data_IF_881084914225
#
_entry.id   IF_881084914225
#
_cell.length_a   1.000
_cell.length_b   1.000
_cell.length_c   1.000
_cell.angle_alpha   90.00
_cell.angle_beta   90.00
_cell.angle_gamma   90.00
#
_symmetry.space_group_name_H-M   'P 1'
#
loop_
_entity.id
_entity.type
_entity.pdbx_description
1 polymer ?
#
# COMPACT_ATOMS: atom_id res chain seq x y z
N UNK A 1 4.24 -20.94 -33.65
CA UNK A 1 2.30 -21.25 -33.18
C UNK A 1 1.86 -20.47 -34.11
N UNK A 2 1.12 -20.63 -34.38
CA UNK A 2 0.02 -19.60 -35.35
C UNK A 2 -0.82 -19.01 -34.73
N UNK A 3 -0.33 -17.93 -34.97
CA UNK A 3 -0.98 -16.32 -34.35
C UNK A 3 -2.11 -16.29 -34.30
N UNK A 4 -3.17 -16.97 -35.72
CA UNK A 4 -4.20 -17.13 -35.78
C UNK A 4 -5.18 -17.13 -34.98
N UNK A 5 -5.54 -17.82 -33.75
CA UNK A 5 -6.40 -18.19 -33.13
C UNK A 5 -6.17 -17.25 -31.83
N UNK A 6 -5.58 -16.12 -31.71
CA UNK A 6 -5.41 -15.70 -30.27
C UNK A 6 -6.14 -14.90 -30.13
N UNK A 7 -7.03 -15.06 -29.47
CA UNK A 7 -7.66 -13.59 -28.77
C UNK A 7 -7.07 -12.43 -27.98
N UNK A 8 -8.01 -11.52 -27.88
CA UNK A 8 -7.41 -10.23 -27.46
C UNK A 8 -6.69 -10.06 -26.20
N UNK A 9 -6.47 -10.98 -25.40
CA UNK A 9 -6.00 -10.86 -24.40
C UNK A 9 -4.88 -11.80 -24.28
N UNK A 10 -4.79 -12.51 -25.28
CA UNK A 10 -3.47 -13.11 -25.65
C UNK A 10 -2.23 -12.47 -26.14
N UNK A 11 -3.16 -11.77 -26.98
CA UNK A 11 -2.07 -10.80 -27.89
C UNK A 11 -1.88 -9.55 -26.72
N UNK A 12 -2.65 -8.84 -26.02
CA UNK A 12 -2.29 -8.13 -24.72
C UNK A 12 -1.07 -8.63 -23.84
N UNK A 13 -1.48 -9.71 -23.71
CA UNK A 13 -0.05 -11.15 -22.74
C UNK A 13 1.24 -11.14 -23.11
N UNK A 14 0.97 -10.99 -24.58
CA UNK A 14 2.41 -11.60 -25.22
C UNK A 14 2.91 -9.70 -25.61
N UNK A 15 2.45 -8.92 -26.06
CA UNK A 15 2.48 -7.26 -26.05
C UNK A 15 3.07 -7.02 -24.62
N UNK A 16 2.74 -7.46 -23.69
CA UNK A 16 3.23 -6.54 -22.23
C UNK A 16 4.31 -7.85 -21.55
N UNK A 17 4.29 -8.80 -22.12
CA UNK A 17 5.44 -9.67 -21.55
C UNK A 17 7.00 -9.28 -22.66
N UNK A 18 6.67 -8.72 -24.25
CA UNK A 18 7.41 -7.90 -25.41
C UNK A 18 7.72 -6.75 -24.52
N UNK A 19 7.08 -6.19 -23.79
CA UNK A 19 7.62 -5.26 -23.01
C UNK A 19 8.77 -5.26 -21.65
N UNK A 20 7.71 -5.71 -21.08
CA UNK A 20 8.96 -6.69 -20.07
C UNK A 20 10.47 -6.85 -20.51
N UNK A 21 10.56 -7.47 -21.33
CA UNK A 21 11.79 -8.44 -21.81
C UNK A 21 12.47 -6.79 -22.74
N UNK A 22 11.88 -5.86 -23.35
CA UNK A 22 12.53 -4.31 -23.97
C UNK A 22 12.95 -3.83 -22.81
N UNK A 23 12.45 -3.40 -21.83
CA UNK A 23 12.66 -3.10 -20.74
C UNK A 23 12.77 -3.89 -19.48
N UNK A 24 13.96 -4.23 -19.10
CA UNK A 24 13.83 -5.18 -17.98
C UNK A 24 13.59 -5.12 -16.62
N UNK A 25 12.98 -5.32 -15.24
CA UNK A 25 12.86 -4.90 -14.30
C UNK A 25 14.15 -4.77 -13.95
N UNK A 26 14.90 -4.54 -12.91
CA UNK A 26 15.96 -4.85 -11.97
C UNK A 26 16.29 -5.83 -11.25
N UNK A 27 16.52 -7.26 -11.99
CA UNK A 27 16.85 -8.49 -11.73
C UNK A 27 18.02 -8.57 -10.88
N UNK A 28 19.09 -7.88 -11.40
CA UNK A 28 20.62 -8.26 -10.66
C UNK A 28 20.20 -7.82 -9.51
N UNK A 29 19.83 -7.70 -8.81
CA UNK A 29 19.23 -6.66 -7.38
C UNK A 29 18.73 -8.08 -6.70
N UNK A 30 18.20 -9.05 -7.20
CA UNK A 30 17.27 -10.00 -6.50
C UNK A 30 17.27 -11.01 -6.70
N UNK A 31 16.89 -12.06 -5.98
CA UNK A 31 16.95 -13.54 -5.95
C UNK A 31 15.67 -13.89 -6.71
N UNK A 32 15.59 -15.14 -7.18
CA UNK A 32 14.68 -15.77 -8.33
C UNK A 32 13.43 -15.76 -7.87
N UNK A 33 12.96 -15.76 -6.94
CA UNK A 33 11.32 -15.38 -6.12
C UNK A 33 10.96 -13.61 -6.41
N UNK A 34 11.99 -12.88 -5.97
CA UNK A 34 12.28 -11.66 -6.06
C UNK A 34 11.64 -11.09 -7.78
N UNK A 35 12.75 -11.94 -8.79
CA UNK A 35 12.34 -11.50 -9.97
C UNK A 35 11.05 -12.00 -10.06
N UNK A 36 10.94 -13.06 -9.72
CA UNK A 36 9.22 -13.21 -10.38
C UNK A 36 8.68 -12.04 -9.52
N UNK A 37 8.43 -11.94 -8.77
CA UNK A 37 7.74 -10.63 -8.17
C UNK A 37 7.48 -9.31 -8.91
N UNK A 38 9.25 -8.96 -9.56
CA UNK A 38 9.64 -8.02 -9.88
C UNK A 38 8.91 -8.22 -11.93
N UNK A 39 8.76 -9.65 -12.56
CA UNK A 39 8.09 -9.70 -13.62
C UNK A 39 6.79 -9.62 -13.46
N UNK A 40 6.12 -10.32 -12.60
CA UNK A 40 4.75 -10.38 -12.36
C UNK A 40 4.55 -8.49 -12.02
N UNK A 41 4.45 -8.10 -11.90
CA UNK A 41 4.27 -6.34 -11.30
C UNK A 41 4.47 -5.51 -12.66
N UNK A 42 5.48 -5.93 -13.29
CA UNK A 42 6.16 -4.86 -14.56
C UNK A 42 4.90 -5.70 -15.79
N UNK A 43 4.38 -7.03 -15.88
CA UNK A 43 3.22 -8.17 -16.70
C UNK A 43 1.67 -6.73 -16.39
N UNK A 44 2.01 -6.60 -15.18
CA UNK A 44 0.64 -6.37 -14.55
C UNK A 44 0.39 -4.75 -15.04
N UNK A 45 1.17 -3.93 -15.10
CA UNK A 45 1.64 -2.42 -15.51
C UNK A 45 1.53 -2.34 -16.82
N UNK A 46 1.86 -3.04 -17.35
CA UNK A 46 1.89 -2.67 -18.74
C UNK A 46 0.46 -3.56 -19.46
N UNK A 47 -0.06 -4.36 -18.34
CA UNK A 47 -1.57 -5.17 -19.13
C UNK A 47 -2.56 -3.87 -18.23
N UNK A 48 -2.76 -3.39 -17.81
CA UNK A 48 -3.38 -1.81 -17.30
C UNK A 48 -3.12 -0.80 -18.19
N UNK A 49 -1.65 -0.50 -19.06
CA UNK A 49 -1.68 0.54 -20.19
C UNK A 49 -2.60 0.18 -20.96
N UNK A 50 -2.45 -1.52 -21.50
CA UNK A 50 -3.10 -1.66 -22.87
C UNK A 50 -4.36 -1.65 -22.91
N UNK A 51 -5.09 -1.86 -21.78
CA UNK A 51 -6.27 -1.92 -21.28
C UNK A 51 -7.06 -0.10 -21.57
N UNK A 52 -6.20 0.66 -21.31
CA UNK A 52 -6.38 2.22 -21.24
C UNK A 52 -6.87 3.21 -22.67
N UNK A 53 -6.93 2.46 -23.61
CA UNK A 53 -7.07 2.71 -24.93
C UNK A 53 -9.10 3.13 -24.59
N UNK A 54 -9.63 2.85 -24.15
CA UNK A 54 -11.03 3.80 -23.85
C UNK A 54 -10.90 5.05 -22.98
N UNK A 55 -11.91 6.31 -23.65
CA UNK A 55 -11.40 7.50 -23.02
C UNK A 55 -12.61 7.69 -21.88
N UNK A 56 -11.97 7.17 -20.90
CA UNK A 56 -12.54 7.49 -19.66
C UNK A 56 -12.67 8.63 -18.55
N UNK A 57 -14.02 9.78 -18.72
CA UNK A 57 -13.59 11.14 -18.16
C UNK A 57 -13.92 10.95 -16.70
N UNK A 58 -12.85 9.86 -16.10
CA UNK A 58 -12.41 9.71 -14.32
C UNK A 58 -10.99 9.46 -14.01
N UNK A 59 -10.65 10.53 -13.59
CA UNK A 59 -9.18 10.79 -13.05
C UNK A 59 -9.15 10.06 -11.65
N UNK A 60 -8.97 8.57 -11.92
CA UNK A 60 -8.79 7.72 -11.16
C UNK A 60 -7.77 7.14 -11.40
N UNK A 61 -6.29 7.54 -9.99
CA UNK A 61 -5.68 6.91 -10.75
C UNK A 61 -5.47 5.59 -10.61
N UNK A 62 -5.51 4.38 -11.51
CA UNK A 62 -6.10 2.75 -10.96
C UNK A 62 -4.50 2.18 -10.42
N UNK A 63 -4.77 2.20 -9.15
CA UNK A 63 -3.62 1.66 -8.46
C UNK A 63 -3.55 0.47 -9.13
N UNK A 64 -1.34 0.31 -9.07
CA UNK A 64 -0.80 -0.92 -9.31
C UNK A 64 -1.38 -1.88 -8.28
N UNK A 65 -1.71 -3.21 -8.79
CA UNK A 65 -1.89 -4.07 -8.06
C UNK A 65 -1.57 -5.40 -8.54
N UNK A 66 -1.12 -6.30 -7.78
CA UNK A 66 0.16 -7.49 -7.57
C UNK A 66 -0.69 -8.63 -7.83
N UNK A 67 -0.05 -9.65 -8.77
CA UNK A 67 -1.13 -11.11 -8.38
C UNK A 67 -0.52 -11.89 -7.10
N UNK A 68 -1.95 -12.97 -6.56
CA UNK A 68 -1.54 -12.99 -5.13
C UNK A 68 0.38 -14.43 -5.26
N UNK A 69 -0.03 -14.44 -6.21
CA UNK A 69 1.69 -15.42 -6.56
C UNK A 69 2.57 -14.47 -7.24
N UNK A 70 2.75 -13.20 -7.40
CA UNK A 70 4.12 -12.40 -7.24
C UNK A 70 3.99 -11.99 -5.60
N UNK A 71 3.29 -11.51 -4.86
CA UNK A 71 3.33 -11.56 -3.26
C UNK A 71 4.21 -13.04 -2.46
N UNK A 72 3.65 -14.10 -3.06
CA UNK A 72 4.36 -14.95 -2.93
C UNK A 72 5.32 -15.22 -2.77
N UNK A 73 6.04 -14.63 -4.07
CA UNK A 73 7.28 -14.72 -4.55
C UNK A 73 7.96 -13.58 -3.72
N UNK A 74 7.50 -12.31 -3.65
CA UNK A 74 8.19 -11.16 -2.80
C UNK A 74 8.61 -12.06 -1.29
N UNK A 75 7.21 -12.91 -0.30
CA UNK A 75 7.85 -13.26 0.54
C UNK A 75 8.80 -14.19 0.50
N UNK A 76 9.17 -15.32 -0.34
CA UNK A 76 9.68 -15.89 -0.11
C UNK A 76 10.85 -15.48 -0.32
N UNK A 77 11.76 -14.13 -1.06
CA UNK A 77 12.50 -13.51 -1.52
C UNK A 77 13.36 -13.16 -0.09
N UNK A 78 14.69 -13.65 -0.55
CA UNK A 78 15.50 -13.18 0.44
C UNK A 78 15.94 -11.70 0.15
N UNK A 79 15.73 -11.24 -0.66
CA UNK A 79 16.25 -9.67 -1.35
C UNK A 79 14.94 -8.77 -0.93
N UNK A 80 14.10 -9.04 0.07
CA UNK A 80 13.00 -8.01 0.08
C UNK A 80 13.01 -6.80 0.70
N UNK A 81 14.38 -6.18 1.32
CA UNK A 81 14.77 -5.04 1.18
C UNK A 81 15.01 -4.06 -0.07
N UNK A 82 15.58 -4.73 -0.93
CA UNK A 82 16.08 -4.59 -2.22
C UNK A 82 14.69 -4.07 -3.13
N UNK A 83 13.82 -5.35 -2.86
CA UNK A 83 12.24 -5.29 -3.79
C UNK A 83 11.83 -3.98 -3.10
N UNK A 84 11.51 -3.86 -1.74
CA UNK A 84 11.09 -3.09 -1.23
C UNK A 84 11.41 -1.31 -1.56
N UNK A 85 12.60 -1.15 -1.91
CA UNK A 85 13.92 -0.01 -2.55
C UNK A 85 13.41 0.02 -3.78
N UNK A 86 12.74 -0.99 -4.83
CA UNK A 86 12.90 -0.42 -6.11
C UNK A 86 11.05 0.08 -5.87
N UNK A 87 10.10 -0.78 -5.07
CA UNK A 87 8.85 -0.27 -5.37
C UNK A 87 8.64 0.85 -4.59
N UNK A 88 9.54 1.46 -4.17
CA UNK A 88 9.61 2.88 -3.11
C UNK A 88 10.00 3.91 -4.47
N UNK A 89 11.54 3.66 -5.44
CA UNK A 89 11.54 4.40 -6.43
C UNK A 89 10.95 4.51 -7.36
N UNK A 90 9.65 3.42 -7.53
CA UNK A 90 8.63 3.94 -8.57
C UNK A 90 7.61 4.81 -7.36
N UNK A 91 7.74 4.80 -6.70
CA UNK A 91 6.40 5.98 -5.84
C UNK A 91 5.67 5.44 -4.35
N UNK A 92 5.76 4.51 -4.29
CA UNK A 92 5.08 4.29 -2.82
C UNK A 92 4.53 5.35 -2.13
N UNK A 93 3.44 5.96 -2.45
CA UNK A 93 3.15 7.03 -1.15
C UNK A 93 1.48 7.21 -0.58
N UNK A 94 0.80 6.14 -1.20
CA UNK A 94 -0.82 5.79 -0.42
C UNK A 94 -0.87 4.58 -0.02
N UNK A 95 -2.36 4.58 0.92
CA UNK A 95 -2.55 3.52 1.19
C UNK A 95 -2.87 2.39 0.28
N UNK A 96 -3.28 2.70 -1.10
CA UNK A 96 -3.59 2.02 -2.26
C UNK A 96 -2.61 1.86 -2.60
N UNK A 97 -1.57 2.18 -3.04
CA UNK A 97 -0.20 1.57 -3.60
C UNK A 97 0.33 0.65 -2.31
N UNK A 98 0.18 0.78 -1.26
CA UNK A 98 0.87 0.05 0.12
C UNK A 98 -0.32 -1.53 -0.14
N UNK A 99 -1.22 -1.41 -0.55
CA UNK A 99 -2.59 -2.44 -0.52
C UNK A 99 -2.37 -3.36 -1.90
N UNK A 100 -1.95 -2.54 -3.05
CA UNK A 100 -1.72 -3.39 -4.00
C UNK A 100 -0.79 -4.12 -4.45
N UNK A 101 0.28 -3.24 -4.00
CA UNK A 101 2.06 -4.31 -3.93
C UNK A 101 1.38 -5.15 -2.40
N UNK A 102 0.40 -5.49 -2.13
CA UNK A 102 0.35 -6.04 -0.53
C UNK A 102 1.78 -6.39 -0.04
N UNK A 103 2.20 -4.86 0.73
CA UNK A 103 3.42 -5.17 1.48
C UNK A 103 2.89 -5.52 2.87
N UNK A 104 2.57 -5.69 3.52
CA UNK A 104 2.54 -6.01 4.75
C UNK A 104 1.70 -7.54 4.93
N UNK A 105 1.92 -8.53 3.52
CA UNK A 105 2.00 -9.65 3.27
C UNK A 105 3.41 -10.18 3.37
N UNK A 106 4.14 -9.57 2.74
CA UNK A 106 5.64 -10.31 2.54
C UNK A 106 6.48 -9.22 2.92
N UNK A 107 6.42 -7.92 3.53
CA UNK A 107 7.48 -7.57 4.46
C UNK A 107 7.94 -8.23 5.66
N UNK A 108 8.86 -8.53 6.03
CA UNK A 108 9.40 -9.43 7.13
C UNK A 108 10.03 -8.25 8.19
N UNK A 109 10.32 -7.08 7.79
CA UNK A 109 11.22 -5.85 8.49
C UNK A 109 10.09 -5.24 9.17
N UNK A 110 9.31 -4.87 10.75
CA UNK A 110 8.84 -4.56 11.22
C UNK A 110 8.99 -2.90 11.27
N UNK A 111 10.21 -2.67 11.21
CA UNK A 111 10.57 -1.59 11.36
C UNK A 111 10.28 -0.92 10.32
N UNK A 112 10.30 -1.37 9.31
CA UNK A 112 10.03 -0.58 7.70
C UNK A 112 8.54 -0.66 7.40
N UNK A 113 7.66 -1.69 8.21
CA UNK A 113 6.09 -1.59 8.31
C UNK A 113 5.53 -0.95 8.62
N UNK A 114 6.48 -0.52 9.84
CA UNK A 114 6.02 0.47 11.03
C UNK A 114 6.31 1.66 10.08
N UNK A 115 7.16 2.14 9.29
CA UNK A 115 7.71 3.85 8.88
C UNK A 115 6.74 3.83 7.61
N UNK A 116 5.99 2.71 6.66
CA UNK A 116 5.26 2.68 5.46
C UNK A 116 3.98 3.00 6.20
N UNK A 117 3.51 2.31 7.48
CA UNK A 117 2.47 2.50 8.41
C UNK A 117 2.29 3.98 8.40
N UNK A 118 3.49 4.73 9.17
CA UNK A 118 2.99 5.97 9.74
C UNK A 118 3.17 6.96 8.12
N UNK A 119 3.89 7.01 7.39
CA UNK A 119 3.69 7.56 6.24
C UNK A 119 2.51 7.50 5.35
N UNK A 120 1.80 6.58 5.24
CA UNK A 120 0.38 6.27 4.76
C UNK A 120 -0.59 7.12 5.50
N UNK A 121 -0.39 6.96 6.76
CA UNK A 121 -1.16 7.74 8.09
C UNK A 121 -1.17 9.00 8.00
N UNK A 122 0.18 9.85 7.57
CA UNK A 122 0.13 10.93 7.55
C UNK A 122 -0.65 11.76 5.74
N UNK A 123 0.09 11.10 4.40
CA UNK A 123 -0.74 11.20 4.11
C UNK A 123 -2.18 11.47 3.70
N UNK A 124 -2.77 10.25 4.22
CA UNK A 124 -4.43 10.29 3.89
C UNK A 124 -4.53 11.31 4.96
N UNK A 125 -4.13 12.17 6.38
CA UNK A 125 -4.45 12.77 7.50
C UNK A 125 -3.81 14.20 5.99
N UNK A 126 -3.07 13.83 5.20
CA UNK A 126 -2.83 15.56 5.13
C UNK A 126 -3.34 15.68 3.64
N UNK A 127 -4.37 14.49 3.10
CA UNK A 127 -5.53 14.60 1.99
C UNK A 127 -6.51 15.23 2.64
N UNK A 128 -7.05 14.32 3.33
CA UNK A 128 -8.83 14.39 4.05
C UNK A 128 -8.67 15.07 4.88
N UNK A 129 -7.68 15.74 5.39
CA UNK A 129 -7.56 16.79 7.08
C UNK A 129 -8.19 16.38 8.34
N UNK A 130 -9.21 14.94 8.11
CA UNK A 130 -9.39 14.04 9.37
C UNK A 130 -8.97 13.11 10.04
N UNK A 131 -9.25 13.16 11.11
CA UNK A 131 -8.33 12.04 11.90
C UNK A 131 -9.16 10.92 11.81
N UNK A 132 -10.18 10.54 11.82
CA UNK A 132 -11.24 9.47 11.73
C UNK A 132 -11.17 8.81 10.45
N UNK A 133 -10.57 9.67 8.87
CA UNK A 133 -10.27 8.61 7.92
C UNK A 133 -8.90 7.65 7.86
N UNK A 134 -8.12 8.18 9.07
CA UNK A 134 -6.51 7.93 9.07
C UNK A 134 -6.22 6.70 10.43
N UNK A 135 -7.51 7.19 11.83
CA UNK A 135 -6.87 6.74 12.82
C UNK A 135 -6.55 5.43 12.95
N UNK A 136 -7.28 4.46 12.11
CA UNK A 136 -6.81 3.06 12.38
C UNK A 136 -4.97 2.61 11.92
N UNK A 137 -4.32 3.66 11.33
CA UNK A 137 -2.90 3.40 11.04
C UNK A 137 -2.56 4.07 12.21
N UNK A 138 -2.95 5.20 12.85
CA UNK A 138 -2.07 5.86 14.03
C UNK A 138 -2.70 4.66 15.34
N UNK A 139 -3.74 3.89 15.35
CA UNK A 139 -3.55 2.77 16.44
C UNK A 139 -2.86 1.89 16.51
N UNK A 140 -3.00 1.21 14.97
CA UNK A 140 -1.84 0.21 14.51
C UNK A 140 -0.03 0.48 15.23
N UNK A 141 0.08 1.53 14.95
CA UNK A 141 1.68 2.46 15.31
C UNK A 141 1.79 2.73 16.78
N UNK A 142 0.95 2.55 17.57
CA UNK A 142 0.85 2.33 19.47
C UNK A 142 1.70 4.05 19.77
N UNK A 143 1.78 4.84 18.90
CA UNK A 143 2.33 6.09 19.24
C UNK A 143 1.07 7.36 19.71
N UNK A 144 0.74 6.68 20.96
CA UNK A 144 -0.56 7.57 21.45
C UNK A 144 -0.27 9.28 21.11
N UNK A 145 1.24 9.65 21.48
CA UNK A 145 1.42 10.88 21.55
C UNK A 145 1.30 11.51 20.38
N UNK A 146 1.85 10.80 19.13
CA UNK A 146 1.75 10.79 17.61
C UNK A 146 0.66 11.26 17.39
N UNK A 147 -0.60 10.08 17.68
CA UNK A 147 -1.68 10.47 17.48
C UNK A 147 -2.59 11.41 17.97
N UNK A 148 -2.50 11.59 19.03
CA UNK A 148 -2.88 13.10 20.07
C UNK A 148 -2.41 14.33 19.43
N UNK A 149 -1.00 14.39 18.75
CA UNK A 149 -0.92 15.74 18.28
C UNK A 149 -1.62 15.72 16.34
N UNK A 150 -1.55 14.61 16.12
CA UNK A 150 -2.77 15.18 14.63
C UNK A 150 -4.02 14.74 14.96
N UNK A 151 -4.86 14.35 16.32
CA UNK A 151 -6.00 14.79 16.32
C UNK A 151 -6.67 16.26 17.27
N UNK A 152 -5.29 16.70 17.74
CA UNK A 152 -5.57 17.89 17.71
C UNK A 152 -5.59 19.15 17.15
N UNK A 153 -5.06 18.79 15.52
CA UNK A 153 -5.17 19.60 14.25
C UNK A 153 -6.16 19.18 14.11
N UNK A 154 -7.30 18.74 13.96
CA UNK A 154 -8.34 17.88 13.03
C UNK A 154 -9.45 18.81 14.20
N UNK A 155 -10.00 20.06 13.42
CA UNK A 155 -11.01 20.74 13.66
C UNK A 155 -12.45 20.58 13.38
N UNK A 156 -12.55 19.42 13.18
CA UNK A 156 -14.16 18.72 13.06
C UNK A 156 -14.52 18.62 14.73
N UNK A 157 -16.02 18.36 14.89
CA UNK A 157 -15.95 17.92 15.80
C UNK A 157 -15.50 16.75 16.77
N UNK A 158 -15.60 15.37 15.46
CA UNK A 158 -15.25 14.35 15.80
C UNK A 158 -13.47 14.74 16.27
N UNK A 159 -12.53 15.73 15.81
CA UNK A 159 -11.18 15.40 16.14
C UNK A 159 -11.32 16.34 17.32
N UNK A 160 -12.04 17.03 17.64
CA UNK A 160 -12.27 17.38 18.99
C UNK A 160 -12.35 16.80 20.14
N UNK A 161 -13.07 15.76 20.04
CA UNK A 161 -13.96 15.10 20.76
C UNK A 161 -12.77 13.86 20.73
N UNK A 162 -12.10 13.35 19.53
CA UNK A 162 -11.08 12.42 19.84
C UNK A 162 -9.75 12.54 20.37
N UNK A 163 -9.14 14.32 20.41
CA UNK A 163 -7.94 14.80 21.15
C UNK A 163 -8.34 14.96 22.58
N UNK A 164 -9.70 14.94 23.03
CA UNK A 164 -10.19 15.21 24.21
C UNK A 164 -10.59 13.66 24.96
N UNK A 165 -10.63 12.78 24.17
CA UNK A 165 -10.57 11.42 24.97
C UNK A 165 -9.30 10.83 24.98
N UNK A 166 -8.25 11.13 24.14
CA UNK A 166 -7.17 10.62 23.65
C UNK A 166 -5.86 11.25 25.45
N UNK A 167 -6.10 12.77 25.72
CA UNK A 167 -5.62 13.16 26.25
C UNK A 167 -6.39 13.03 27.90
N UNK A 168 -7.21 12.66 27.57
CA UNK A 168 -7.93 12.67 29.37
C UNK A 168 -8.07 11.00 29.71
N UNK A 169 -7.82 9.97 28.97
CA UNK A 169 -7.56 8.49 29.09
C UNK A 169 -6.19 8.20 29.69
N UNK A 170 -6.07 7.69 30.45
CA UNK A 170 -5.11 6.56 30.17
C UNK A 170 -5.28 4.91 30.25
N UNK A 171 -5.11 4.23 28.86
CA UNK A 171 -5.46 3.65 28.19
C UNK A 171 -4.17 2.10 28.73
N UNK A 172 -3.35 2.37 29.46
CA UNK A 172 -3.18 1.31 30.67
C UNK A 172 -3.68 0.96 31.91
N UNK A 173 -4.72 1.88 31.89
CA UNK A 173 -5.65 1.50 33.26
C UNK A 173 -7.17 1.32 32.82
N UNK A 174 -7.95 0.17 33.80
CA UNK A 174 -9.19 -0.43 33.82
C UNK A 174 -10.03 1.02 33.14
N UNK A 175 -10.05 1.84 34.06
CA UNK A 175 -10.45 3.18 33.51
C UNK A 175 -10.68 3.17 31.96
N UNK A 176 -9.49 3.70 31.99
CA UNK A 176 -9.46 4.14 29.83
C UNK A 176 -9.95 2.89 29.27
N UNK A 177 -9.71 1.77 29.78
CA UNK A 177 -9.94 0.48 28.49
C UNK A 177 -11.05 0.37 28.48
N UNK A 178 -11.91 0.33 30.17
CA UNK A 178 -13.64 0.32 29.60
C UNK A 178 -14.22 1.67 29.12
N UNK A 179 -13.57 3.22 28.84
CA UNK A 179 -13.60 4.25 28.49
C UNK A 179 -13.80 3.76 26.78
N UNK A 180 -12.93 2.98 26.21
CA UNK A 180 -12.44 2.63 24.87
C UNK A 180 -13.65 1.63 24.34
N UNK A 181 -13.56 0.74 25.22
CA UNK A 181 -14.41 -0.20 25.10
C UNK A 181 -16.06 0.38 24.87
N UNK A 182 -16.08 1.10 25.70
CA UNK A 182 -17.59 1.61 25.35
C UNK A 182 -17.66 2.76 23.67
N UNK A 183 -16.60 2.99 23.40
CA UNK A 183 -16.99 3.80 22.00
C UNK A 183 -16.23 3.23 20.95
N UNK A 184 -15.93 1.72 21.16
CA UNK A 184 -15.96 1.08 19.95
C UNK A 184 -17.48 0.56 19.38
N UNK A 185 -18.78 0.82 20.16
CA UNK A 185 -20.06 0.29 19.31
C UNK A 185 -21.29 1.62 19.34
#
# INVERSE_FOLDING_TARGET
>A
LPIYDACKEDIDILWAIGEAIANPPEFSKVDAPGQLFLFSKSLYKHLRTSGSNLPSNASRKKTESIAGAAALGALLSSSQYDLLNICRAEGITSWEDVRGLMLPLWLRDDKELRKITEDVAKEMFRSTKKIMDCMIFFVMLQKKALFLNFAKTDHSVEGRKLATFLSTFDFSLERGRKAAEKNAF
#
